data_IF_812582446563
#
_entry.id   IF_812582446563
#
_cell.length_a   1.000
_cell.length_b   1.000
_cell.length_c   1.000
_cell.angle_alpha   90.00
_cell.angle_beta   90.00
_cell.angle_gamma   90.00
#
_symmetry.space_group_name_H-M   'P 1'
#
loop_
_entity.id
_entity.type
_entity.pdbx_description
1 polymer ?
#
# COMPACT_ATOMS: atom_id res chain seq x y z
N UNK A 1 -2.34 16.61 -33.00
CA UNK A 1 -2.20 16.44 -32.00
C UNK A 1 -3.20 17.27 -31.31
N UNK A 2 -4.36 17.98 -31.50
CA UNK A 2 -5.15 19.09 -31.13
C UNK A 2 -6.20 18.09 -29.97
N UNK A 3 -6.41 16.82 -30.46
CA UNK A 3 -7.79 15.85 -29.98
C UNK A 3 -7.03 15.27 -28.66
N UNK A 4 -5.30 15.13 -28.79
CA UNK A 4 -5.17 14.89 -27.26
C UNK A 4 -5.01 15.88 -26.15
N UNK A 5 -4.54 16.98 -26.36
CA UNK A 5 -4.48 18.31 -25.59
C UNK A 5 -6.01 18.57 -25.51
N UNK A 6 -6.81 18.62 -26.22
CA UNK A 6 -8.39 18.76 -25.75
C UNK A 6 -8.68 17.55 -24.41
N UNK A 7 -8.56 16.18 -25.12
CA UNK A 7 -8.77 15.28 -23.83
C UNK A 7 -8.77 15.55 -22.90
N UNK A 8 -7.18 15.97 -22.50
CA UNK A 8 -6.59 15.93 -20.83
C UNK A 8 -7.52 17.45 -20.49
N UNK A 9 -7.41 18.35 -21.15
CA UNK A 9 -8.21 19.66 -20.35
C UNK A 9 -9.78 19.10 -20.21
N UNK A 10 -10.57 18.34 -20.71
CA UNK A 10 -12.17 17.44 -20.92
C UNK A 10 -11.60 16.95 -19.68
N UNK A 11 -10.68 15.64 -19.06
CA UNK A 11 -10.51 15.54 -18.51
C UNK A 11 -10.43 15.51 -17.02
N UNK A 12 -9.45 16.94 -17.09
CA UNK A 12 -9.42 17.63 -16.32
C UNK A 12 -10.57 18.51 -15.11
N UNK A 13 -10.78 18.77 -16.24
CA UNK A 13 -12.64 19.79 -16.04
C UNK A 13 -13.62 18.81 -15.32
N UNK A 14 -13.61 17.60 -15.74
CA UNK A 14 -14.42 16.17 -15.18
C UNK A 14 -14.21 15.90 -14.11
N UNK A 15 -12.60 15.72 -13.77
CA UNK A 15 -12.18 15.23 -12.38
C UNK A 15 -12.17 16.22 -11.11
N UNK A 16 -12.57 17.59 -11.26
CA UNK A 16 -13.01 18.40 -10.47
C UNK A 16 -14.22 18.83 -10.74
N UNK A 17 -15.13 18.71 -11.34
CA UNK A 17 -16.30 19.09 -11.24
C UNK A 17 -17.46 18.72 -11.14
N UNK A 18 -16.89 16.81 -11.54
CA UNK A 18 -17.94 15.88 -11.63
C UNK A 18 -17.43 14.51 -10.26
N UNK A 19 -16.52 14.91 -9.78
CA UNK A 19 -16.12 13.95 -8.24
C UNK A 19 -15.82 14.73 -7.61
N UNK A 20 -16.24 14.34 -6.13
CA UNK A 20 -16.24 14.63 -4.56
C UNK A 20 -14.82 14.90 -4.19
N UNK A 21 -13.79 15.66 -4.68
CA UNK A 21 -12.52 15.52 -3.94
C UNK A 21 -12.57 15.60 -1.82
N UNK A 22 -12.14 14.25 -1.61
CA UNK A 22 -12.14 14.43 0.05
C UNK A 22 -11.34 15.87 0.32
N UNK A 23 -11.33 16.39 1.28
CA UNK A 23 -10.64 17.31 1.92
C UNK A 23 -8.88 16.84 2.25
N UNK A 24 -7.95 17.48 2.28
CA UNK A 24 -6.70 17.27 2.15
C UNK A 24 -6.81 16.63 3.96
N UNK A 25 -7.47 16.68 4.98
CA UNK A 25 -7.39 16.10 6.21
C UNK A 25 -7.87 14.55 6.20
N UNK A 26 -9.09 14.49 5.68
CA UNK A 26 -10.14 13.17 5.20
C UNK A 26 -8.97 12.43 4.53
N UNK A 27 -8.27 12.99 3.31
CA UNK A 27 -7.12 12.17 2.62
C UNK A 27 -6.14 11.61 3.44
N UNK A 28 -5.91 12.64 4.14
CA UNK A 28 -4.68 12.44 5.36
C UNK A 28 -5.43 10.82 6.57
N UNK A 29 -6.31 11.17 6.70
CA UNK A 29 -7.18 10.10 7.45
C UNK A 29 -6.96 8.72 7.08
N UNK A 30 -8.03 8.81 6.24
CA UNK A 30 -8.23 7.79 5.55
C UNK A 30 -6.59 6.76 4.84
N UNK A 31 -5.51 7.70 5.00
CA UNK A 31 -3.48 6.84 4.59
C UNK A 31 -3.63 6.36 5.93
N UNK A 32 -3.96 7.32 6.86
CA UNK A 32 -3.34 6.49 8.05
C UNK A 32 -3.94 5.14 8.49
N UNK A 33 -5.23 5.73 8.82
CA UNK A 33 -5.84 4.06 8.66
C UNK A 33 -4.80 3.13 8.04
N UNK A 34 -5.02 3.31 6.72
CA UNK A 34 -4.34 1.99 5.68
C UNK A 34 -2.76 1.99 5.97
N UNK A 35 -2.44 2.72 6.82
CA UNK A 35 -0.64 2.78 7.04
C UNK A 35 -0.41 1.77 8.46
N UNK A 36 -2.19 2.08 8.92
CA UNK A 36 -1.50 1.37 10.42
C UNK A 36 -1.86 -0.42 10.16
N UNK A 37 -2.44 -0.27 9.42
CA UNK A 37 -3.39 -2.15 9.09
C UNK A 37 -1.87 -2.15 8.37
N UNK A 38 -1.17 -1.95 7.53
CA UNK A 38 -0.09 -2.23 6.54
C UNK A 38 1.49 -2.53 7.96
N UNK A 39 1.44 -1.86 8.60
CA UNK A 39 2.16 -2.01 9.78
C UNK A 39 2.11 -3.13 10.50
N UNK A 40 0.57 -3.55 10.89
CA UNK A 40 -0.03 -5.26 11.23
C UNK A 40 0.78 -6.20 10.34
N UNK A 41 0.50 -5.77 9.16
CA UNK A 41 0.80 -7.34 8.25
C UNK A 41 2.47 -7.38 8.23
N UNK A 42 3.09 -6.55 8.38
CA UNK A 42 4.43 -6.35 8.26
C UNK A 42 4.95 -7.09 9.54
N UNK A 43 4.21 -6.68 10.85
CA UNK A 43 4.31 -7.52 12.39
C UNK A 43 4.36 -8.77 11.98
N UNK A 44 3.00 -9.51 11.51
CA UNK A 44 2.88 -10.30 11.23
C UNK A 44 3.89 -11.42 10.25
N UNK A 45 3.93 -10.75 8.69
CA UNK A 45 5.05 -11.23 7.99
C UNK A 45 6.20 -11.95 8.95
N UNK A 46 6.83 -10.84 9.52
CA UNK A 46 8.43 -10.65 10.10
C UNK A 46 8.13 -12.09 11.33
N UNK A 47 7.46 -12.20 11.80
CA UNK A 47 7.08 -13.02 13.01
C UNK A 47 6.68 -14.63 12.20
N UNK A 48 6.08 -14.57 10.91
CA UNK A 48 6.37 -15.46 10.17
C UNK A 48 7.79 -16.15 10.04
N UNK A 49 8.31 -15.23 9.31
CA UNK A 49 9.70 -15.25 8.83
C UNK A 49 10.87 -15.53 9.65
N UNK A 50 10.61 -15.46 10.99
CA UNK A 50 11.71 -16.07 12.03
C UNK A 50 11.18 -16.83 12.56
N UNK A 51 9.72 -17.36 12.47
CA UNK A 51 9.30 -18.58 13.07
C UNK A 51 9.94 -20.00 12.69
N UNK A 52 9.82 -19.69 11.39
CA UNK A 52 9.98 -20.84 9.78
C UNK A 52 11.17 -20.43 9.46
N UNK A 53 11.89 -19.54 9.04
CA UNK A 53 13.66 -19.17 8.85
C UNK A 53 14.28 -19.38 9.54
N UNK A 54 14.46 -18.62 11.16
CA UNK A 54 15.59 -19.20 11.76
C UNK A 54 15.23 -20.20 12.54
N UNK A 55 13.95 -20.81 13.19
CA UNK A 55 13.55 -21.46 14.36
C UNK A 55 13.64 -22.96 13.89
N UNK A 56 12.54 -22.94 12.49
CA UNK A 56 12.76 -24.09 11.85
C UNK A 56 13.77 -24.61 11.05
N UNK A 57 14.33 -24.29 9.83
CA UNK A 57 14.95 -24.41 8.73
C UNK A 57 16.40 -24.39 9.32
N UNK A 58 16.63 -22.80 9.85
CA UNK A 58 18.24 -23.25 10.97
C UNK A 58 18.84 -24.16 11.88
N UNK A 59 17.43 -24.30 12.35
CA UNK A 59 17.77 -25.52 14.01
C UNK A 59 17.79 -26.67 12.63
N UNK A 60 17.04 -27.18 11.82
CA UNK A 60 17.65 -28.60 11.00
C UNK A 60 18.54 -28.68 10.36
N UNK A 61 18.91 -27.82 9.43
CA UNK A 61 20.24 -27.48 8.41
C UNK A 61 21.73 -27.56 9.87
N UNK A 62 21.68 -27.02 10.98
CA UNK A 62 22.33 -27.23 11.59
C UNK A 62 22.55 -29.24 12.45
N UNK A 63 21.42 -29.48 12.38
CA UNK A 63 21.47 -31.14 12.65
C UNK A 63 21.56 -31.95 11.23
N UNK A 64 22.05 -31.66 10.76
CA UNK A 64 22.70 -31.90 9.24
C UNK A 64 23.74 -31.67 8.57
N UNK A 65 24.35 -30.69 9.22
CA UNK A 65 25.58 -30.23 9.13
C UNK A 65 26.20 -30.47 10.12
#
# INVERSE_FOLDING_TARGET
MSKVVEYIKESKSELLNHVTWPTASELFNSAMVVLVASGILAVVVFAMDEAFGQALLGSFYNLFA
#
